data_IF_021712448647
#
_entry.id   IF_021712448647
#
_cell.length_a   1.000
_cell.length_b   1.000
_cell.length_c   1.000
_cell.angle_alpha   90.00
_cell.angle_beta   90.00
_cell.angle_gamma   90.00
#
_symmetry.space_group_name_H-M   'P 1'
#
loop_
_entity.id
_entity.type
_entity.pdbx_description
1 polymer ?
#
# COMPACT_ATOMS: atom_id res chain seq x y z
N UNK A 1 -36.38 1.54 -13.68
CA UNK A 1 -36.46 2.48 -12.05
C UNK A 1 -35.10 1.62 -11.30
N UNK A 2 -34.03 2.72 -11.61
CA UNK A 2 -32.50 2.78 -10.78
C UNK A 2 -33.00 2.26 -9.14
N UNK A 3 -32.43 0.79 -8.65
CA UNK A 3 -32.21 0.73 -7.23
C UNK A 3 -30.90 1.00 -6.87
N UNK A 4 -31.00 2.13 -5.75
CA UNK A 4 -30.08 2.19 -5.50
C UNK A 4 -29.44 0.89 -3.68
N UNK A 5 -28.60 0.10 -3.71
CA UNK A 5 -28.55 -0.76 -2.39
C UNK A 5 -27.50 -0.85 -1.76
N UNK A 6 -27.90 -0.26 -0.32
CA UNK A 6 -25.96 -0.38 0.39
C UNK A 6 -25.78 -1.70 1.04
N UNK A 7 -24.51 -1.65 0.71
CA UNK A 7 -24.00 -3.06 0.86
C UNK A 7 -22.87 -3.24 1.43
N UNK A 8 -22.54 -4.16 2.66
CA UNK A 8 -21.17 -3.50 3.62
C UNK A 8 -20.74 -5.01 3.45
N UNK A 9 -18.85 -5.33 2.92
CA UNK A 9 -18.56 -6.37 2.70
C UNK A 9 -17.89 -6.65 3.85
N UNK A 10 -17.64 -7.33 4.85
CA UNK A 10 -17.33 -8.16 6.23
C UNK A 10 -16.28 -8.93 5.44
N UNK A 11 -15.12 -8.88 6.00
CA UNK A 11 -14.06 -10.22 5.97
C UNK A 11 -14.61 -10.99 6.77
N UNK A 12 -13.67 -12.31 6.24
CA UNK A 12 -13.82 -13.75 7.06
C UNK A 12 -12.64 -13.35 8.00
N UNK A 13 -12.11 -14.42 9.40
CA UNK A 13 -10.93 -14.00 10.71
C UNK A 13 -10.26 -14.55 9.20
N UNK A 14 -10.01 -15.21 8.44
CA UNK A 14 -8.69 -15.66 7.37
C UNK A 14 -8.35 -14.38 6.65
N UNK A 15 -9.18 -14.02 5.83
CA UNK A 15 -9.27 -12.82 5.05
C UNK A 15 -9.05 -11.67 6.10
N UNK A 16 -9.54 -11.42 7.33
CA UNK A 16 -8.90 -10.21 7.86
C UNK A 16 -7.13 -10.49 8.73
N UNK A 17 -6.98 -11.99 8.48
CA UNK A 17 -5.56 -12.13 9.02
C UNK A 17 -4.64 -11.60 7.65
N UNK A 18 -5.06 -11.91 6.43
CA UNK A 18 -4.06 -11.82 4.83
C UNK A 18 -4.27 -10.12 4.75
N UNK A 19 -5.44 -9.84 5.42
CA UNK A 19 -5.13 -8.41 4.86
C UNK A 19 -4.54 -7.59 6.36
N UNK A 20 -4.11 -7.82 7.53
CA UNK A 20 -3.24 -7.55 8.61
C UNK A 20 -1.88 -7.46 8.12
N UNK A 21 -1.38 -8.78 7.92
CA UNK A 21 -0.54 -9.30 7.03
C UNK A 21 -0.25 -7.96 5.86
N UNK A 22 -0.62 -8.36 5.43
CA UNK A 22 -0.32 -7.77 3.21
C UNK A 22 0.14 -6.00 4.26
N UNK A 23 -0.85 -5.63 5.05
CA UNK A 23 -0.70 -3.70 5.91
C UNK A 23 0.21 -3.51 6.12
N UNK A 24 1.13 -4.72 7.49
CA UNK A 24 2.35 -4.88 8.07
C UNK A 24 3.48 -4.66 7.21
N UNK A 25 3.29 -5.63 6.36
CA UNK A 25 4.15 -5.96 5.45
C UNK A 25 4.64 -4.35 4.24
N UNK A 26 3.30 -4.29 3.78
CA UNK A 26 3.08 -2.82 3.25
C UNK A 26 4.32 -1.82 3.84
N UNK A 27 3.20 -1.61 4.50
CA UNK A 27 4.46 -0.39 5.54
C UNK A 27 6.21 -0.69 5.64
N UNK A 28 6.00 -1.71 6.27
CA UNK A 28 7.69 -2.45 5.93
C UNK A 28 8.30 -1.95 4.87
N UNK A 29 7.77 -2.19 3.82
CA UNK A 29 8.42 -2.18 2.50
C UNK A 29 8.76 -1.01 2.19
N UNK A 30 7.76 0.32 2.68
CA UNK A 30 7.88 1.74 2.23
C UNK A 30 8.69 2.42 3.33
N UNK A 31 8.63 1.82 4.74
CA UNK A 31 10.05 2.51 5.73
C UNK A 31 11.18 1.87 5.05
N UNK A 32 11.27 0.49 4.55
CA UNK A 32 12.61 0.06 3.78
C UNK A 32 13.08 0.73 2.93
N UNK A 33 12.73 1.03 1.84
CA UNK A 33 12.92 1.61 0.79
C UNK A 33 13.07 3.01 1.20
N UNK A 34 12.46 4.02 1.67
CA UNK A 34 12.53 5.51 2.06
C UNK A 34 14.01 5.37 2.75
N UNK A 35 14.39 4.40 3.69
CA UNK A 35 15.54 4.59 4.47
C UNK A 35 16.37 4.18 3.71
N UNK A 36 16.36 3.49 3.26
CA UNK A 36 17.75 3.19 1.70
C UNK A 36 18.29 4.26 1.09
N UNK A 37 16.94 4.90 0.67
CA UNK A 37 17.37 5.99 -0.08
C UNK A 37 17.69 7.53 0.70
N UNK A 38 17.22 7.77 1.58
CA UNK A 38 17.99 8.45 2.44
C UNK A 38 18.94 8.39 3.19
N UNK A 39 19.37 7.30 3.65
CA UNK A 39 20.98 6.59 3.94
C UNK A 39 21.81 7.04 2.26
N UNK A 40 21.27 6.47 1.15
CA UNK A 40 22.62 6.76 0.35
C UNK A 40 22.16 8.09 -0.40
N UNK A 41 21.58 8.85 -0.32
CA UNK A 41 20.83 10.25 -1.15
C UNK A 41 20.71 10.04 -2.21
N UNK A 42 19.74 9.00 -2.44
CA UNK A 42 19.34 8.28 -3.73
C UNK A 42 18.01 8.51 -4.03
N UNK A 43 17.60 8.56 -5.70
CA UNK A 43 16.50 8.70 -6.10
C UNK A 43 15.93 7.00 -6.28
N UNK A 44 14.67 6.81 -5.34
CA UNK A 44 14.02 5.71 -5.73
C UNK A 44 14.18 4.87 -7.01
N UNK A 45 14.61 3.79 -7.22
CA UNK A 45 14.69 2.54 -8.92
C UNK A 45 14.12 1.49 -8.57
N UNK A 46 13.79 0.98 -7.05
CA UNK A 46 12.65 0.05 -7.24
C UNK A 46 11.58 -0.26 -7.89
N UNK A 47 11.72 -1.50 -8.45
CA UNK A 47 10.86 -2.13 -9.35
C UNK A 47 10.28 -3.52 -8.61
N UNK A 48 8.78 -4.11 -8.58
CA UNK A 48 8.38 -5.40 -7.97
C UNK A 48 9.22 -6.20 -8.09
N UNK A 49 10.31 -6.34 -9.21
CA UNK A 49 11.20 -7.33 -9.25
C UNK A 49 12.41 -7.19 -8.06
N UNK A 50 12.89 -6.41 -8.13
CA UNK A 50 13.86 -5.76 -6.83
C UNK A 50 13.80 -5.83 -5.40
N UNK A 51 11.79 -5.68 -5.23
CA UNK A 51 12.19 -5.71 -3.59
C UNK A 51 11.77 -6.55 -3.49
N UNK A 52 12.32 -7.11 -2.09
CA UNK A 52 11.70 -8.23 -1.31
C UNK A 52 10.81 -7.82 -0.30
N UNK A 53 9.55 -8.83 -0.64
CA UNK A 53 8.69 -8.02 -0.17
C UNK A 53 7.59 -9.09 -0.11
N UNK A 54 6.92 -9.88 0.82
CA UNK A 54 5.66 -11.14 0.82
C UNK A 54 4.40 -10.38 0.10
N UNK A 55 4.51 -9.70 -0.94
CA UNK A 55 2.80 -8.93 -1.43
C UNK A 55 2.96 -9.43 -3.01
N UNK A 56 1.58 -9.21 -3.57
CA UNK A 56 1.56 -9.30 -4.93
C UNK A 56 2.32 -8.19 -5.39
N UNK A 57 2.46 -8.61 -7.08
CA UNK A 57 3.27 -7.36 -7.86
C UNK A 57 2.70 -6.29 -7.25
N UNK A 58 1.21 -6.15 -8.21
CA UNK A 58 0.27 -5.11 -7.55
C UNK A 58 0.62 -4.01 -6.82
N UNK A 59 0.81 -4.69 -5.10
CA UNK A 59 0.91 -3.82 -3.47
C UNK A 59 2.06 -3.63 -3.76
N UNK A 60 3.39 -4.38 -4.20
CA UNK A 60 4.42 -3.64 -4.20
C UNK A 60 4.82 -2.82 -5.36
N UNK A 61 4.41 -2.68 -6.28
CA UNK A 61 4.16 -1.68 -7.16
C UNK A 61 3.72 -0.08 -6.62
N UNK A 62 2.56 -0.34 -6.25
CA UNK A 62 1.85 0.68 -5.22
C UNK A 62 3.17 1.49 -3.79
N UNK A 63 3.54 0.12 -3.29
CA UNK A 63 4.39 0.67 -2.18
C UNK A 63 5.49 1.40 -2.87
N UNK A 64 6.18 1.29 -3.83
CA UNK A 64 7.29 1.89 -4.69
C UNK A 64 6.60 3.29 -4.70
N UNK A 65 5.37 3.28 -5.42
CA UNK A 65 4.82 4.78 -5.65
C UNK A 65 4.68 5.54 -4.26
N UNK A 66 4.19 4.70 -2.92
CA UNK A 66 3.93 5.50 -1.93
C UNK A 66 5.17 5.84 -1.48
N UNK A 67 6.36 5.16 -1.23
CA UNK A 67 7.95 5.30 -0.73
C UNK A 67 8.12 6.42 -1.43
N UNK A 68 7.85 6.77 -3.02
CA UNK A 68 8.54 8.26 -3.57
C UNK A 68 7.88 9.45 -3.07
N UNK A 69 6.51 9.36 -2.87
CA UNK A 69 5.44 10.16 -1.97
C UNK A 69 6.12 10.69 -1.24
N UNK A 70 6.43 9.38 0.01
CA UNK A 70 7.01 10.08 1.34
C UNK A 70 8.50 10.50 1.16
N UNK A 71 9.41 10.07 0.50
CA UNK A 71 11.08 10.55 0.14
C UNK A 71 10.59 12.15 -0.47
N UNK A 72 9.66 12.13 -1.33
CA UNK A 72 9.70 13.41 -2.13
C UNK A 72 9.60 14.68 -0.70
N UNK A 73 8.55 14.29 -0.21
CA UNK A 73 8.19 15.17 1.25
C UNK A 73 9.32 15.85 2.70
N UNK A 74 10.03 14.28 2.21
CA UNK A 74 11.41 14.04 3.10
C UNK A 74 12.94 15.39 2.35
N UNK A 75 12.54 15.31 0.89
CA UNK A 75 13.71 16.22 0.27
C UNK A 75 13.24 17.51 0.84
N UNK A 76 11.81 17.99 1.13
CA UNK A 76 11.41 19.22 0.95
C UNK A 76 11.27 19.40 2.49
N UNK A 77 11.37 18.46 3.43
CA UNK A 77 11.09 19.18 4.30
C UNK A 77 12.16 18.34 5.55
N UNK A 78 13.40 17.70 5.17
CA UNK A 78 14.32 17.11 6.17
C UNK A 78 13.82 16.07 7.56
N UNK A 79 12.35 15.75 7.41
CA UNK A 79 12.20 15.28 8.17
C UNK A 79 11.94 13.74 7.85
N UNK A 80 12.13 12.85 8.95
CA UNK A 80 12.37 11.51 8.08
C UNK A 80 10.95 11.05 8.93
N UNK A 81 9.85 10.88 8.42
CA UNK A 81 8.61 10.72 8.49
C UNK A 81 8.67 8.87 8.41
N UNK A 82 7.68 8.03 9.20
CA UNK A 82 7.97 6.71 9.21
C UNK A 82 6.46 6.12 9.54
N UNK A 83 5.82 5.54 8.28
CA UNK A 83 4.30 4.97 8.77
C UNK A 83 3.78 4.11 9.63
N UNK A 84 3.37 4.47 10.25
CA UNK A 84 2.85 3.61 11.25
C UNK A 84 1.77 2.58 11.84
N UNK A 85 0.59 3.14 10.64
CA UNK A 85 -0.78 2.42 11.13
C UNK A 85 -1.26 1.63 10.07
N UNK A 86 -1.48 0.70 9.92
CA UNK A 86 -1.67 -0.55 8.78
C UNK A 86 -3.18 0.12 8.30
N UNK A 87 -3.38 -0.09 7.19
CA UNK A 87 -4.53 1.06 6.92
C UNK A 87 -4.58 0.70 5.35
N UNK A 88 -5.95 -0.59 4.63
CA UNK A 88 -6.20 -0.41 3.31
C UNK A 88 -7.59 0.51 3.27
N UNK A 89 -7.72 0.90 1.67
CA UNK A 89 -8.78 1.84 1.49
C UNK A 89 -8.82 0.84 0.25
N UNK A 90 -10.42 0.36 -0.13
CA UNK A 90 -10.53 0.44 -1.25
C UNK A 90 -11.18 0.76 -1.90
N UNK A 91 -10.99 1.43 -3.01
CA UNK A 91 -11.91 2.49 -4.04
C UNK A 91 -12.53 1.45 -5.17
N UNK A 92 -13.42 0.29 -4.87
CA UNK A 92 -14.15 -0.57 -5.82
C UNK A 92 -15.24 0.37 -6.24
N UNK A 93 -14.69 0.59 -7.62
CA UNK A 93 -16.77 1.53 -8.16
C UNK A 93 -16.49 0.00 -9.37
N UNK A 94 -16.09 -1.28 -9.69
CA UNK A 94 -15.96 -2.01 -10.29
C UNK A 94 -17.01 -3.36 -9.80
N UNK A 95 -17.56 -3.61 -9.36
CA UNK A 95 -18.47 -4.45 -8.93
C UNK A 95 -19.67 -4.73 -8.89
N UNK A 96 -20.20 -5.78 -9.62
CA UNK A 96 -21.69 -6.08 -10.52
C UNK A 96 -21.87 -6.96 -9.29
N UNK A 97 -23.70 -6.72 -8.91
CA UNK A 97 -23.66 -8.17 -8.15
C UNK A 97 -24.17 -8.81 -9.60
N UNK A 98 -24.21 -10.39 -9.18
CA UNK A 98 -24.11 -11.06 -10.21
C UNK A 98 -25.83 -11.31 -10.82
N UNK A 99 -26.62 -11.06 -9.80
CA UNK A 99 -27.70 -10.74 -10.63
C UNK A 99 -29.09 -9.20 -10.14
N UNK A 100 -27.73 -8.35 -10.59
CA UNK A 100 -28.66 -7.10 -10.67
C UNK A 100 -28.85 -6.74 -12.16
#
# INVERSE_FOLDING_TARGET
MQITVKAKLLPTSEQREHLKTATVEYIRLINTIVSECIEADERIKHTSGTVLATLPSALKNQAIQDAKSVYKKFRKTKIRSVLKKPVCIWNNQNWTLKNG
#
